data_IF_250553196511
#
_entry.id   IF_250553196511
#
_cell.length_a   1.000
_cell.length_b   1.000
_cell.length_c   1.000
_cell.angle_alpha   90.00
_cell.angle_beta   90.00
_cell.angle_gamma   90.00
#
_symmetry.space_group_name_H-M   'P 1'
#
loop_
_entity.id
_entity.type
_entity.pdbx_description
1 polymer ?
#
# COMPACT_ATOMS: atom_id res chain seq x y z
N UNK A 1 -12.71 -27.64 -4.52
CA UNK A 1 -13.70 -27.03 -3.10
C UNK A 1 -13.21 -25.74 -2.32
N UNK A 2 -11.94 -25.24 -2.78
CA UNK A 2 -11.66 -23.84 -2.80
C UNK A 2 -12.49 -22.79 -3.14
N UNK A 3 -12.51 -23.10 -4.32
CA UNK A 3 -12.84 -22.02 -5.83
C UNK A 3 -14.45 -21.86 -5.21
N UNK A 4 -14.95 -23.31 -5.03
CA UNK A 4 -16.85 -22.69 -4.55
C UNK A 4 -16.86 -21.93 -3.21
N UNK A 5 -16.41 -22.18 -2.41
CA UNK A 5 -16.53 -21.15 -1.15
C UNK A 5 -15.63 -19.99 -1.38
N UNK A 6 -14.51 -19.56 -1.95
CA UNK A 6 -14.43 -18.42 -3.12
C UNK A 6 -15.23 -17.53 -3.39
N UNK A 7 -16.28 -18.19 -4.48
CA UNK A 7 -16.80 -17.41 -5.57
C UNK A 7 -18.03 -17.21 -4.32
N UNK A 8 -18.27 -17.84 -3.41
CA UNK A 8 -19.29 -17.72 -2.82
C UNK A 8 -19.35 -16.37 -1.97
N UNK A 9 -18.40 -16.45 -1.17
CA UNK A 9 -17.70 -14.96 -0.67
C UNK A 9 -17.49 -13.78 -1.33
N UNK A 10 -17.25 -13.60 -2.74
CA UNK A 10 -16.89 -12.72 -3.56
C UNK A 10 -18.07 -12.39 -3.79
N UNK A 11 -19.38 -13.24 -4.35
CA UNK A 11 -20.50 -13.00 -4.50
C UNK A 11 -21.28 -11.80 -3.11
N UNK A 12 -21.15 -12.72 -2.38
CA UNK A 12 -21.25 -12.28 -1.09
C UNK A 12 -20.64 -10.86 -0.90
N UNK A 13 -19.43 -10.62 -1.08
CA UNK A 13 -19.02 -9.03 -1.41
C UNK A 13 -19.63 -7.98 -2.53
N UNK A 14 -20.37 -8.12 -3.27
CA UNK A 14 -21.16 -7.36 -4.50
C UNK A 14 -22.90 -6.83 -3.70
N UNK A 15 -23.08 -7.69 -2.35
CA UNK A 15 -24.60 -7.76 -2.06
C UNK A 15 -24.46 -5.91 -1.56
N UNK A 16 -25.87 -5.41 -1.77
CA UNK A 16 -26.08 -3.69 -1.16
C UNK A 16 -26.38 -3.87 0.20
N UNK A 17 -26.26 -4.54 1.67
CA UNK A 17 -25.84 -3.95 2.72
C UNK A 17 -24.38 -3.90 2.66
N UNK A 18 -24.58 -2.23 3.07
CA UNK A 18 -22.72 -2.71 3.83
C UNK A 18 -22.41 -3.06 4.84
N UNK A 19 -22.89 -3.07 6.31
CA UNK A 19 -22.35 -3.75 7.08
C UNK A 19 -22.53 -5.54 6.55
N UNK A 20 -23.48 -6.26 5.95
CA UNK A 20 -23.52 -7.73 5.37
C UNK A 20 -21.67 -7.64 4.61
N UNK A 21 -21.73 -6.59 3.84
CA UNK A 21 -20.44 -6.35 2.52
C UNK A 21 -19.20 -6.53 3.21
N UNK A 22 -19.03 -5.78 4.35
CA UNK A 22 -17.70 -5.71 5.03
C UNK A 22 -17.37 -6.99 6.32
N UNK A 23 -18.42 -7.60 6.65
CA UNK A 23 -18.55 -8.59 6.93
C UNK A 23 -18.40 -9.98 5.88
N UNK A 24 -18.33 -9.75 4.46
CA UNK A 24 -18.73 -10.35 3.51
C UNK A 24 -16.43 -10.56 3.18
N UNK A 25 -16.33 -9.44 3.30
CA UNK A 25 -14.43 -8.87 3.12
C UNK A 25 -13.81 -9.56 4.37
N UNK A 26 -14.12 -9.24 5.56
CA UNK A 26 -13.45 -10.02 6.13
C UNK A 26 -13.83 -11.54 6.60
N UNK A 27 -14.61 -12.22 6.12
CA UNK A 27 -14.63 -13.36 5.35
C UNK A 27 -13.38 -14.28 4.24
N UNK A 28 -13.87 -13.48 3.21
CA UNK A 28 -12.80 -13.19 2.49
C UNK A 28 -11.25 -13.03 3.10
N UNK A 29 -11.22 -12.06 3.41
CA UNK A 29 -9.82 -12.08 3.91
C UNK A 29 -9.28 -13.46 4.62
N UNK A 30 -10.12 -13.98 5.53
CA UNK A 30 -9.73 -15.02 5.82
C UNK A 30 -9.69 -16.68 4.97
N UNK A 31 -10.40 -16.63 4.25
CA UNK A 31 -10.67 -17.83 3.02
C UNK A 31 -9.30 -17.54 2.27
N UNK A 32 -8.58 -16.55 2.17
CA UNK A 32 -7.72 -16.58 1.33
C UNK A 32 -6.43 -16.46 1.77
N UNK A 33 -6.16 -16.28 3.16
CA UNK A 33 -5.10 -16.78 4.17
C UNK A 33 -4.78 -18.29 4.55
N UNK A 34 -6.28 -18.73 4.89
CA UNK A 34 -6.52 -19.89 5.01
C UNK A 34 -5.86 -21.04 4.03
N UNK A 35 -7.05 -20.74 2.60
CA UNK A 35 -6.42 -21.76 1.84
C UNK A 35 -4.93 -21.67 1.18
N UNK A 36 -4.10 -20.78 1.02
CA UNK A 36 -2.68 -19.94 0.61
C UNK A 36 -3.20 -20.19 -0.56
N UNK A 37 -4.15 -20.17 -1.51
CA UNK A 37 -4.06 -20.80 -3.13
C UNK A 37 -3.63 -19.46 -3.67
N UNK A 38 -2.38 -19.53 -4.24
CA UNK A 38 -2.02 -18.59 -5.47
C UNK A 38 -2.57 -18.35 -6.69
N UNK A 39 -3.45 -18.84 -6.96
CA UNK A 39 -4.90 -18.56 -8.44
C UNK A 39 -5.86 -18.28 -7.44
N UNK A 40 -5.49 -17.54 -6.07
CA UNK A 40 -6.81 -16.62 -5.54
C UNK A 40 -6.84 -15.64 -6.50
N UNK A 41 -5.15 -14.62 -6.92
CA UNK A 41 -5.38 -13.66 -7.01
C UNK A 41 -5.72 -12.96 -7.95
N UNK A 42 -5.13 -13.87 -9.41
CA UNK A 42 -6.12 -13.27 -10.57
C UNK A 42 -7.77 -13.49 -10.10
N UNK A 43 -8.46 -14.17 -9.71
CA UNK A 43 -9.45 -14.07 -9.45
C UNK A 43 -10.52 -13.46 -8.63
N UNK A 44 -9.78 -12.85 -7.94
CA UNK A 44 -9.99 -11.73 -6.28
C UNK A 44 -9.81 -10.21 -6.77
N UNK A 45 -8.23 -10.33 -7.06
CA UNK A 45 -7.79 -9.13 -7.24
C UNK A 45 -8.51 -7.95 -8.13
N UNK A 46 -9.29 -8.48 -9.63
CA UNK A 46 -9.77 -7.64 -10.43
C UNK A 46 -11.14 -6.82 -9.54
N UNK A 47 -11.65 -7.80 -8.89
CA UNK A 47 -13.17 -7.40 -7.99
C UNK A 47 -12.77 -6.17 -7.02
N UNK A 48 -11.52 -6.27 -6.26
CA UNK A 48 -10.70 -5.49 -4.72
C UNK A 48 -10.31 -4.02 -5.60
N UNK A 49 -9.93 -3.97 -6.40
CA UNK A 49 -9.30 -3.16 -7.53
C UNK A 49 -10.86 -2.21 -7.90
N UNK A 50 -11.65 -3.09 -8.45
CA UNK A 50 -12.91 -2.28 -8.77
C UNK A 50 -13.33 -1.58 -7.68
N UNK A 51 -13.88 -2.35 -6.55
CA UNK A 51 -14.40 -1.75 -5.25
C UNK A 51 -13.56 -0.58 -5.13
N UNK A 52 -11.65 -0.45 -4.99
CA UNK A 52 -11.15 0.34 -4.29
C UNK A 52 -11.56 1.66 -5.27
N UNK A 53 -11.48 1.92 -6.64
CA UNK A 53 -11.50 2.55 -7.52
C UNK A 53 -12.68 3.44 -7.43
N UNK A 54 -14.15 2.67 -7.24
CA UNK A 54 -15.51 2.88 -7.00
C UNK A 54 -15.07 3.96 -5.33
N UNK A 55 -14.55 3.65 -4.42
CA UNK A 55 -14.81 4.62 -3.61
C UNK A 55 -14.19 5.94 -3.73
N UNK A 56 -12.65 5.71 -4.23
CA UNK A 56 -11.73 7.30 -4.92
C UNK A 56 -13.11 7.73 -5.58
N UNK A 57 -13.70 7.62 -6.52
CA UNK A 57 -14.61 8.26 -7.42
C UNK A 57 -15.70 9.13 -7.12
N UNK A 58 -16.76 7.86 -5.86
CA UNK A 58 -17.37 8.64 -5.27
C UNK A 58 -16.72 9.98 -3.96
N UNK A 59 -15.90 9.82 -3.77
CA UNK A 59 -15.21 11.27 -2.96
C UNK A 59 -14.87 12.36 -3.65
N UNK A 60 -14.45 12.00 -4.85
CA UNK A 60 -14.16 13.29 -5.99
C UNK A 60 -15.23 14.10 -6.01
N UNK A 61 -16.56 13.04 -6.80
CA UNK A 61 -17.27 13.62 -6.83
C UNK A 61 -17.99 14.73 -5.73
N UNK A 62 -18.07 14.16 -4.60
CA UNK A 62 -18.84 14.86 -3.52
C UNK A 62 -18.11 16.01 -2.75
N UNK A 63 -16.21 15.85 -3.45
CA UNK A 63 -15.63 17.29 -2.84
C UNK A 63 -15.99 18.00 -4.42
N UNK A 64 -15.82 17.92 -5.41
CA UNK A 64 -16.57 18.77 -6.70
C UNK A 64 -17.86 19.50 -6.59
N UNK A 65 -18.64 18.82 -6.07
CA UNK A 65 -20.07 19.59 -5.73
C UNK A 65 -20.62 20.32 -4.96
N UNK A 66 -19.85 20.84 -3.88
CA UNK A 66 -19.64 21.90 -3.00
C UNK A 66 -20.33 23.19 -3.06
N UNK A 67 -20.46 23.31 -4.66
CA UNK A 67 -20.70 24.75 -5.37
C UNK A 67 -22.24 24.79 -5.90
N UNK A 68 -23.29 23.96 -5.85
CA UNK A 68 -24.79 23.72 -6.22
C UNK A 68 -25.93 23.64 -5.22
N UNK A 69 -26.61 24.77 -5.05
CA UNK A 69 -27.84 24.73 -4.04
C UNK A 69 -28.63 23.54 -3.86
N UNK A 70 -28.98 23.27 -3.09
CA UNK A 70 -30.38 22.77 -2.67
C UNK A 70 -31.66 22.40 -3.94
N UNK A 71 -31.96 20.85 -3.84
CA UNK A 71 -33.26 20.24 -3.82
C UNK A 71 -33.19 19.28 -3.48
N UNK A 72 -34.42 18.14 -3.41
CA UNK A 72 -34.39 17.15 -2.97
C UNK A 72 -34.51 16.19 -3.50
N UNK A 73 -33.31 15.20 -3.50
CA UNK A 73 -33.05 13.47 -4.16
C UNK A 73 -32.07 13.25 -3.07
N UNK A 74 -32.36 12.83 -1.50
CA UNK A 74 -31.84 12.24 -0.77
C UNK A 74 -32.08 11.10 -0.46
N UNK A 75 -31.53 10.18 -1.68
CA UNK A 75 -31.68 8.55 -1.57
C UNK A 75 -31.38 8.00 -2.49
N UNK A 76 -30.61 6.81 -2.03
CA UNK A 76 -30.01 5.89 -2.86
C UNK A 76 -28.74 5.54 -2.83
N UNK A 77 -27.61 7.00 -2.72
CA UNK A 77 -26.09 6.91 -3.02
C UNK A 77 -25.29 6.33 -1.33
N UNK A 78 -25.73 6.87 -0.71
CA UNK A 78 -25.28 7.01 0.76
C UNK A 78 -24.96 4.95 0.76
N UNK A 79 -25.92 4.48 0.39
CA UNK A 79 -25.63 3.29 1.09
C UNK A 79 -24.85 2.38 0.51
N UNK A 80 -23.70 2.45 -0.48
CA UNK A 80 -22.84 2.00 -1.43
C UNK A 80 -21.41 1.98 -0.85
N UNK A 81 -20.79 2.95 0.55
CA UNK A 81 -19.77 2.72 0.42
C UNK A 81 -19.15 1.87 1.49
N UNK A 82 -17.94 0.83 0.86
CA UNK A 82 -17.67 0.03 1.35
C UNK A 82 -16.17 0.67 2.24
N UNK A 83 -16.14 -0.20 3.41
CA UNK A 83 -14.92 0.33 4.39
C UNK A 83 -13.69 -0.11 3.59
N UNK A 84 -12.83 0.60 3.35
CA UNK A 84 -11.53 0.68 2.24
C UNK A 84 -10.44 -0.15 2.60
N UNK A 85 -10.38 0.11 4.20
CA UNK A 85 -9.81 -0.72 5.10
C UNK A 85 -9.72 -2.20 5.00
N UNK A 86 -11.23 -2.85 4.57
CA UNK A 86 -11.56 -4.22 4.60
C UNK A 86 -11.01 -4.42 3.41
N UNK A 87 -10.93 -4.07 2.38
CA UNK A 87 -10.43 -4.10 0.96
C UNK A 87 -9.19 -4.09 0.86
N UNK A 88 -8.59 -3.12 1.46
CA UNK A 88 -6.75 -3.51 1.50
C UNK A 88 -6.47 -4.49 2.17
N UNK A 89 -6.93 -4.72 3.30
CA UNK A 89 -6.38 -6.00 4.23
C UNK A 89 -7.01 -7.36 3.17
N UNK A 90 -7.83 -7.42 2.34
CA UNK A 90 -8.04 -8.76 1.72
C UNK A 90 -7.04 -8.82 0.39
N UNK A 91 -6.48 -7.21 0.07
CA UNK A 91 -6.00 -7.06 -0.98
C UNK A 91 -4.23 -7.37 -0.57
N UNK A 92 -3.67 -6.73 0.88
CA UNK A 92 -2.62 -7.44 1.46
C UNK A 92 -2.60 -9.06 1.85
N UNK A 93 -3.51 -9.64 2.02
CA UNK A 93 -3.52 -11.06 2.13
C UNK A 93 -3.59 -11.88 0.22
N UNK A 94 -4.01 -11.41 0.08
CA UNK A 94 -3.85 -11.58 -1.90
C UNK A 94 -2.34 -11.48 -2.46
N UNK A 95 -1.63 -10.41 -1.97
CA UNK A 95 -0.30 -10.08 -2.23
C UNK A 95 0.43 -11.44 -1.07
N UNK A 96 0.18 -12.28 -0.04
CA UNK A 96 0.92 -12.71 0.66
C UNK A 96 1.03 -14.13 -0.25
N UNK A 97 0.08 -14.65 -0.52
CA UNK A 97 -0.59 -15.92 -1.64
C UNK A 97 0.12 -15.42 -2.99
N UNK A 98 -0.29 -14.96 -3.45
CA UNK A 98 0.10 -14.80 -5.08
C UNK A 98 1.67 -15.39 -5.69
N UNK A 99 1.66 -15.53 -7.04
CA UNK A 99 2.75 -15.41 -7.63
C UNK A 99 3.04 -14.34 -8.14
N UNK A 100 4.41 -13.88 -7.81
CA UNK A 100 5.45 -12.80 -8.03
C UNK A 100 4.59 -12.37 -9.75
N UNK A 101 4.89 -13.26 -10.52
CA UNK A 101 4.24 -12.83 -12.01
C UNK A 101 3.11 -11.89 -11.99
N UNK A 102 2.03 -12.63 -11.59
CA UNK A 102 0.97 -12.21 -10.67
C UNK A 102 0.72 -10.61 -10.81
N UNK A 103 1.43 -10.26 -9.17
CA UNK A 103 2.02 -9.14 -9.16
C UNK A 103 2.38 -8.27 -10.26
N UNK A 104 3.34 -8.36 -10.49
CA UNK A 104 4.12 -7.63 -11.67
C UNK A 104 3.42 -7.29 -12.90
N UNK A 105 2.24 -8.69 -12.72
CA UNK A 105 1.17 -8.52 -14.43
C UNK A 105 0.25 -6.82 -14.11
N UNK A 106 -0.24 -6.99 -12.71
CA UNK A 106 -1.02 -6.03 -11.83
C UNK A 106 -0.43 -5.14 -11.20
N UNK A 107 0.76 -4.61 -11.73
CA UNK A 107 1.59 -3.49 -10.75
C UNK A 107 0.95 -1.87 -10.75
N UNK A 108 0.69 -1.76 -12.11
CA UNK A 108 0.23 -0.67 -12.31
C UNK A 108 -0.79 -0.41 -11.20
N UNK A 109 -1.82 -1.21 -11.16
CA UNK A 109 -3.60 -1.37 -10.43
C UNK A 109 -3.17 -1.09 -8.61
N UNK A 110 -2.39 -2.11 -8.56
CA UNK A 110 -1.64 -1.80 -7.04
C UNK A 110 -1.17 -0.83 -6.90
N UNK A 111 -0.04 -0.36 -7.26
CA UNK A 111 0.67 1.19 -6.78
C UNK A 111 -0.69 1.93 -7.19
N UNK A 112 -1.62 2.06 -7.88
CA UNK A 112 -2.46 2.89 -7.88
C UNK A 112 -3.80 2.83 -6.86
N UNK A 113 -3.90 1.72 -6.44
CA UNK A 113 -4.88 1.28 -4.29
C UNK A 113 -3.98 2.24 -3.54
N UNK A 114 -2.74 1.77 -3.71
CA UNK A 114 -1.98 2.26 -2.46
C UNK A 114 -1.90 3.53 -2.24
N UNK A 115 -1.22 4.16 -3.50
CA UNK A 115 -1.09 5.78 -3.69
C UNK A 115 -2.46 6.34 -3.54
N UNK A 116 -4.16 5.90 -4.17
CA UNK A 116 -5.16 6.38 -3.16
C UNK A 116 -5.33 6.62 -1.85
N UNK A 117 -4.92 5.09 -1.59
CA UNK A 117 -5.36 4.91 0.00
C UNK A 117 -3.85 5.30 0.98
N UNK A 118 -3.46 6.29 0.45
CA UNK A 118 -2.32 6.86 1.14
C UNK A 118 -3.00 8.84 1.14
N UNK A 119 -3.51 8.91 0.28
CA UNK A 119 -3.98 10.26 0.10
C UNK A 119 -3.96 10.99 1.10
N UNK A 120 -3.68 12.19 1.77
CA UNK A 120 -4.34 12.76 3.27
C UNK A 120 -5.98 13.06 3.37
N UNK A 121 -6.91 12.72 2.43
CA UNK A 121 -8.23 12.95 3.15
C UNK A 121 -8.59 11.26 3.39
N UNK A 122 -7.73 10.48 3.21
CA UNK A 122 -7.69 9.00 3.58
C UNK A 122 -7.67 9.32 5.72
N UNK A 123 -9.02 7.62 5.82
CA UNK A 123 -9.18 7.54 7.61
C UNK A 123 -7.54 6.86 7.83
N UNK A 124 -6.95 7.08 8.82
CA UNK A 124 -6.05 6.60 9.23
C UNK A 124 -6.05 4.95 9.55
N UNK A 125 -7.40 4.63 9.78
CA UNK A 125 -7.18 2.97 9.54
C UNK A 125 -7.14 2.30 8.36
N UNK A 126 -7.42 3.11 7.01
CA UNK A 126 -7.20 3.25 5.17
C UNK A 126 -5.33 3.17 5.39
N UNK A 127 -5.19 4.31 5.75
CA UNK A 127 -3.98 4.02 6.03
C UNK A 127 -3.20 2.99 6.55
N UNK A 128 -3.37 2.17 7.55
CA UNK A 128 -2.52 1.06 8.47
C UNK A 128 -2.67 0.12 7.23
N UNK A 129 -3.99 -0.45 6.60
CA UNK A 129 -4.36 -1.34 5.29
C UNK A 129 -3.51 -0.83 4.53
N UNK A 130 -2.89 0.25 4.12
CA UNK A 130 -2.19 0.32 3.00
C UNK A 130 -0.59 0.40 3.44
N UNK A 131 -0.52 0.32 4.84
CA UNK A 131 0.99 0.34 4.92
C UNK A 131 1.17 -1.51 5.43
N UNK A 132 0.27 -2.17 5.49
CA UNK A 132 0.29 -3.65 5.28
C UNK A 132 0.11 -4.17 3.78
N UNK A 133 -0.10 -3.59 3.17
CA UNK A 133 -0.22 -3.88 1.53
C UNK A 133 1.60 -3.78 0.98
N UNK A 134 1.49 -2.43 1.45
CA UNK A 134 3.04 -2.64 1.23
C UNK A 134 4.42 -3.19 1.43
N UNK A 135 4.01 -3.38 3.04
CA UNK A 135 4.86 -4.28 3.79
C UNK A 135 5.12 -5.94 3.11
N UNK A 136 3.50 -6.27 2.70
CA UNK A 136 3.74 -7.61 2.17
C UNK A 136 4.19 -7.68 0.88
N UNK A 137 3.94 -6.82 0.01
CA UNK A 137 5.01 -6.58 -1.21
C UNK A 137 6.28 -6.44 -1.10
N UNK A 138 6.47 -5.76 -0.05
CA UNK A 138 8.28 -5.93 0.59
C UNK A 138 8.88 -7.16 0.43
N UNK A 139 8.10 -8.30 1.62
CA UNK A 139 8.25 -9.32 1.82
C UNK A 139 8.32 -10.63 0.26
N UNK A 140 7.43 -9.88 -0.37
CA UNK A 140 7.22 -10.69 -1.63
C UNK A 140 8.66 -10.60 -2.35
N UNK A 141 9.64 -9.48 -2.61
CA UNK A 141 10.47 -9.20 -3.27
C UNK A 141 11.40 -9.07 -2.55
N UNK A 142 11.70 -9.38 -1.47
CA UNK A 142 12.47 -10.06 -0.53
C UNK A 142 13.15 -11.63 -1.20
N UNK A 143 14.22 -11.54 -1.44
CA UNK A 143 15.04 -12.99 -1.75
C UNK A 143 15.89 -13.27 -0.66
N UNK A 144 15.13 -14.57 -0.27
CA UNK A 144 16.26 -14.97 0.83
C UNK A 144 16.97 -15.74 0.19
N UNK A 145 17.17 -16.61 -0.76
CA UNK A 145 17.42 -17.25 -1.34
C UNK A 145 18.82 -17.18 -2.21
N UNK A 146 19.02 -15.80 -2.54
CA UNK A 146 20.30 -15.04 -3.29
C UNK A 146 20.11 -15.01 -4.76
N UNK A 147 19.20 -15.72 -5.42
CA UNK A 147 19.05 -15.77 -6.82
C UNK A 147 18.66 -14.71 -7.00
N UNK A 148 19.64 -13.44 -7.75
CA UNK A 148 19.69 -12.14 -7.98
C UNK A 148 19.23 -11.88 -9.62
N UNK A 149 18.01 -13.07 -10.34
CA UNK A 149 17.71 -13.62 -11.53
C UNK A 149 16.54 -12.73 -11.21
N UNK A 150 16.38 -11.28 -11.62
CA UNK A 150 14.67 -10.95 -11.73
C UNK A 150 14.26 -10.40 -13.08
N UNK A 151 12.75 -10.88 -13.49
CA UNK A 151 12.65 -9.59 -14.82
C UNK A 151 12.91 -8.51 -14.58
N UNK A 152 13.19 -7.50 -15.75
CA UNK A 152 13.49 -6.49 -15.49
C UNK A 152 12.54 -5.48 -15.08
N UNK A 153 11.54 -5.83 -15.72
CA UNK A 153 9.29 -5.36 -14.72
C UNK A 153 9.55 -5.27 -13.14
N UNK A 154 9.98 -6.27 -13.08
CA UNK A 154 10.43 -6.44 -11.13
C UNK A 154 11.62 -5.30 -10.56
N UNK A 155 12.35 -5.00 -11.18
CA UNK A 155 13.24 -3.66 -10.86
C UNK A 155 12.32 -2.32 -11.09
N UNK A 156 12.14 -2.41 -12.06
CA UNK A 156 10.42 -0.78 -12.48
C UNK A 156 9.72 -0.65 -11.79
N UNK A 157 9.29 -1.79 -10.53
CA UNK A 157 8.37 -2.02 -9.56
C UNK A 157 8.85 -1.55 -8.47
N UNK A 158 10.40 -1.93 -7.82
CA UNK A 158 10.50 -1.81 -6.59
C UNK A 158 10.86 -0.44 -6.59
N UNK A 159 11.44 -0.32 -7.76
CA UNK A 159 12.06 1.43 -7.98
C UNK A 159 10.60 1.97 -7.70
N UNK A 160 10.02 2.19 -8.60
CA UNK A 160 8.33 2.82 -8.17
C UNK A 160 7.61 2.73 -6.98
N UNK A 161 7.61 1.77 -6.64
CA UNK A 161 7.47 1.37 -5.07
C UNK A 161 7.87 2.02 -3.94
N UNK A 162 9.23 2.04 -4.28
CA UNK A 162 9.99 2.96 -3.35
C UNK A 162 9.58 4.47 -3.10
N UNK A 163 10.22 5.16 -4.77
CA UNK A 163 10.07 6.30 -5.28
C UNK A 163 8.40 7.27 -4.66
N UNK A 164 7.75 6.14 -5.09
CA UNK A 164 5.65 7.19 -5.05
C UNK A 164 5.58 6.78 -3.67
N UNK A 165 5.59 5.42 -3.33
CA UNK A 165 5.32 5.06 -1.78
C UNK A 165 5.69 5.86 -0.69
N UNK A 166 6.98 5.38 -0.56
CA UNK A 166 8.08 6.27 0.53
C UNK A 166 7.73 7.81 0.86
N UNK A 167 7.92 8.47 -0.24
CA UNK A 167 7.66 10.29 0.24
C UNK A 167 5.63 10.06 0.66
N UNK A 168 4.78 9.60 0.53
CA UNK A 168 4.00 9.43 1.03
C UNK A 168 3.73 8.61 2.19
N UNK A 169 4.19 8.16 2.82
CA UNK A 169 4.46 7.28 3.64
C UNK A 169 5.24 8.61 4.71
N UNK A 170 5.92 9.62 4.72
CA UNK A 170 6.87 10.54 5.20
C UNK A 170 5.64 11.37 5.37
N UNK A 171 4.81 11.60 4.69
CA UNK A 171 3.82 12.75 4.63
C UNK A 171 2.57 12.33 5.63
N UNK A 172 2.24 10.66 5.82
CA UNK A 172 1.34 10.71 6.88
C UNK A 172 1.84 10.31 8.00
N UNK A 173 3.26 10.33 8.07
CA UNK A 173 3.48 10.48 9.77
C UNK A 173 3.76 11.69 10.30
N UNK A 174 4.01 13.32 9.08
CA UNK A 174 3.92 14.46 9.00
C UNK A 174 2.70 14.88 9.82
N UNK A 175 1.12 14.33 9.43
CA UNK A 175 -0.38 14.96 9.43
C UNK A 175 -0.84 14.06 10.41
N UNK A 176 -1.03 12.65 10.58
CA UNK A 176 -1.56 11.78 11.27
C UNK A 176 -0.68 11.84 12.81
N UNK A 177 -2.02 12.53 13.45
CA UNK A 177 -1.07 12.60 15.04
C UNK A 177 -1.50 11.39 15.95
N UNK A 178 -1.56 10.72 15.27
CA UNK A 178 -1.89 8.83 16.14
C UNK A 178 -0.71 8.49 16.26
N UNK A 179 -0.25 8.31 17.25
CA UNK A 179 1.33 7.32 17.68
C UNK A 179 1.46 6.16 16.98
N UNK A 180 0.31 4.96 17.07
CA UNK A 180 0.24 3.78 16.57
C UNK A 180 0.38 3.88 14.70
N UNK A 181 -0.06 5.34 14.26
CA UNK A 181 0.08 5.36 12.97
C UNK A 181 1.77 5.55 12.77
N UNK A 182 2.42 6.43 13.61
CA UNK A 182 3.34 7.03 13.55
C UNK A 182 4.51 5.55 13.33
N UNK A 183 4.31 4.18 14.57
CA UNK A 183 4.63 3.51 14.43
C UNK A 183 4.41 2.67 13.22
N UNK A 184 3.56 2.11 12.85
CA UNK A 184 3.13 1.68 11.71
C UNK A 184 4.02 2.23 10.36
N UNK A 185 3.71 3.28 10.16
CA UNK A 185 4.06 4.57 9.11
C UNK A 185 5.84 3.94 9.01
N UNK A 186 6.58 4.50 10.11
CA UNK A 186 7.92 4.46 10.36
C UNK A 186 8.23 3.07 10.07
N UNK A 187 7.84 2.09 10.44
CA UNK A 187 8.21 0.39 10.38
C UNK A 187 7.93 0.12 8.66
N UNK A 188 6.75 0.75 8.43
CA UNK A 188 6.77 0.84 6.71
C UNK A 188 7.61 1.39 5.77
N UNK A 189 8.12 2.20 6.29
CA UNK A 189 9.32 3.17 5.56
C UNK A 189 10.23 2.34 5.41
N UNK A 190 10.72 1.72 6.70
CA UNK A 190 11.70 0.47 7.07
C UNK A 190 12.49 -0.36 6.20
N UNK A 191 10.76 -1.03 6.22
CA UNK A 191 10.58 -2.43 4.92
C UNK A 191 11.06 -1.70 2.98
N UNK A 192 10.48 -0.58 2.90
CA UNK A 192 10.89 -0.14 1.89
C UNK A 192 12.27 0.36 1.94
N UNK A 193 12.91 1.10 2.67
CA UNK A 193 14.14 1.21 2.48
C UNK A 193 14.75 -0.32 2.32
N UNK A 194 14.46 -0.77 3.48
CA UNK A 194 15.64 -2.28 3.31
C UNK A 194 15.56 -3.00 1.93
N UNK A 195 14.15 -3.25 1.39
CA UNK A 195 14.03 -3.60 0.52
C UNK A 195 14.50 -2.95 -1.03
N UNK A 196 14.46 -1.74 -1.12
CA UNK A 196 15.30 -0.71 -1.99
C UNK A 196 16.75 -0.76 -1.89
N UNK A 197 17.75 -0.92 -1.01
CA UNK A 197 18.66 -1.18 -0.36
C UNK A 197 19.48 -2.49 -0.80
N UNK A 198 18.82 -3.75 -0.37
CA UNK A 198 18.98 -4.94 -0.77
C UNK A 198 18.87 -5.55 -2.23
N UNK A 199 17.89 -5.10 -3.18
CA UNK A 199 17.35 -5.26 -4.27
C UNK A 199 18.19 -5.09 -5.32
N UNK A 200 19.13 -5.85 -6.34
CA UNK A 200 20.23 -5.48 -7.11
C UNK A 200 19.85 -4.73 -7.86
N UNK A 201 19.72 -2.95 -7.73
CA UNK A 201 19.24 -2.18 -8.57
C UNK A 201 20.93 -1.77 -9.68
N UNK A 202 20.70 -1.57 -10.62
CA UNK A 202 22.05 -0.74 -11.49
C UNK A 202 22.42 0.55 -11.06
N UNK A 203 21.28 1.31 -11.17
CA UNK A 203 21.19 2.65 -11.31
C UNK A 203 20.36 3.33 -9.62
N UNK A 204 20.92 2.67 -8.55
CA UNK A 204 20.06 3.66 -7.26
C UNK A 204 20.51 4.83 -6.93
N UNK A 205 19.09 5.38 -6.84
CA UNK A 205 19.04 6.92 -6.82
C UNK A 205 18.68 7.32 -5.34
N UNK A 206 19.37 8.42 -5.05
CA UNK A 206 19.12 9.00 -3.80
C UNK A 206 17.88 9.45 -3.45
N UNK A 207 16.84 9.19 -2.17
CA UNK A 207 15.33 9.25 -2.15
C UNK A 207 15.04 11.18 -2.08
N UNK A 208 14.33 11.50 -2.13
CA UNK A 208 13.78 13.29 -2.43
C UNK A 208 13.09 13.59 -1.03
N UNK A 209 13.47 12.92 0.12
CA UNK A 209 12.72 13.31 0.87
C UNK A 209 13.66 13.33 2.31
N UNK A 210 14.80 12.95 1.94
CA UNK A 210 15.83 12.78 2.94
C UNK A 210 16.00 14.09 4.25
N UNK A 211 15.62 15.40 3.50
CA UNK A 211 15.22 16.28 4.54
C UNK A 211 13.91 16.07 5.59
N UNK A 212 12.83 15.73 5.17
CA UNK A 212 11.87 15.92 6.05
C UNK A 212 11.50 14.49 6.61
N UNK A 213 12.70 13.82 6.17
CA UNK A 213 12.56 12.63 7.39
C UNK A 213 14.11 12.94 8.67
N UNK A 214 14.79 13.42 8.34
CA UNK A 214 15.78 13.79 9.38
C UNK A 214 14.91 15.22 10.09
N UNK A 215 14.04 15.85 10.04
CA UNK A 215 13.07 16.67 10.98
C UNK A 215 12.24 16.03 11.15
N UNK A 216 11.49 14.82 10.91
CA UNK A 216 10.59 13.95 12.06
C UNK A 216 11.11 12.47 12.55
N UNK A 217 12.58 12.90 12.41
CA UNK A 217 13.50 11.95 13.17
C UNK A 217 13.59 12.56 14.72
N UNK A 218 13.84 14.05 14.43
CA UNK A 218 14.34 14.58 15.71
C UNK A 218 12.56 15.12 16.31
N UNK A 219 11.64 15.11 15.55
CA UNK A 219 10.51 15.93 16.17
C UNK A 219 9.70 14.75 17.02
N UNK A 220 9.96 13.31 16.23
CA UNK A 220 9.13 12.34 16.68
C UNK A 220 9.13 12.07 18.44
N UNK A 221 8.07 11.65 18.94
CA UNK A 221 7.85 11.55 20.69
C UNK A 221 7.39 10.02 20.55
N UNK A 222 7.55 8.92 19.84
CA UNK A 222 7.17 7.77 19.80
C UNK A 222 8.87 7.07 19.75
N UNK A 223 8.89 6.24 20.73
CA UNK A 223 10.58 6.14 21.06
C UNK A 223 10.71 4.88 19.99
N UNK A 224 9.65 4.40 19.98
CA UNK A 224 9.49 2.98 18.80
C UNK A 224 9.76 3.38 17.27
N UNK A 225 8.51 4.32 16.74
CA UNK A 225 9.08 5.10 15.74
C UNK A 225 10.04 6.07 15.47
N UNK A 226 10.59 6.42 16.28
CA UNK A 226 12.01 7.27 16.24
C UNK A 226 12.85 6.23 16.03
N UNK A 227 13.18 5.33 16.68
CA UNK A 227 14.15 4.23 16.51
C UNK A 227 13.72 3.36 14.97
N UNK A 228 12.95 3.25 14.01
CA UNK A 228 12.83 2.82 12.60
C UNK A 228 13.02 4.15 11.85
N UNK A 229 12.80 4.85 12.18
CA UNK A 229 12.71 6.55 11.22
C UNK A 229 14.78 6.72 11.60
N UNK A 230 15.06 6.17 12.74
CA UNK A 230 16.76 6.36 12.60
C UNK A 230 17.34 5.53 12.04
N UNK A 231 16.70 4.11 11.49
CA UNK A 231 17.49 2.92 10.78
C UNK A 231 17.15 3.41 9.47
N UNK A 232 16.14 4.12 9.01
CA UNK A 232 15.82 4.74 7.84
C UNK A 232 17.08 5.32 7.33
N UNK A 233 17.06 6.49 8.07
CA UNK A 233 17.85 7.22 7.52
C UNK A 233 19.48 6.69 7.33
N UNK A 234 19.87 5.65 8.31
CA UNK A 234 21.05 5.51 8.23
C UNK A 234 20.95 4.29 6.98
N UNK A 235 20.33 3.84 6.13
CA UNK A 235 20.50 2.85 5.14
C UNK A 235 19.75 3.99 4.09
N UNK A 236 19.55 5.14 3.93
CA UNK A 236 19.18 6.40 2.88
C UNK A 236 20.55 7.27 2.59
N UNK A 237 21.45 6.76 3.61
CA UNK A 237 22.75 7.45 3.59
C UNK A 237 23.32 6.99 2.38
N UNK A 238 23.40 5.89 2.20
CA UNK A 238 24.12 4.61 1.47
C UNK A 238 23.93 5.38 0.17
N UNK A 239 22.93 6.03 0.02
CA UNK A 239 22.30 6.04 -1.39
C UNK A 239 22.57 7.39 -1.64
N UNK A 240 22.95 8.42 -0.98
CA UNK A 240 23.25 10.04 -1.39
C UNK A 240 25.19 9.77 -1.49
N UNK A 241 25.53 9.02 -1.29
CA UNK A 241 27.17 9.16 -0.88
C UNK A 241 27.94 8.55 -2.46
N UNK A 242 26.55 7.46 -3.02
CA UNK A 242 26.82 6.66 -4.20
C UNK A 242 27.11 7.84 -5.13
N UNK A 243 25.77 8.91 -5.57
CA UNK A 243 26.13 10.11 -6.88
C UNK A 243 27.09 10.64 -6.41
N UNK A 244 27.92 10.64 -5.00
CA UNK A 244 29.20 11.81 -5.33
C UNK A 244 30.67 11.26 -5.98
N UNK A 245 30.71 10.30 -5.78
CA UNK A 245 31.69 9.33 -6.18
C UNK A 245 31.76 9.50 -8.06
N UNK A 246 30.45 9.46 -8.58
CA UNK A 246 30.49 9.53 -9.73
C UNK A 246 30.89 10.56 -10.42
N UNK A 247 30.58 11.60 -9.54
CA UNK A 247 31.36 13.11 -10.21
C UNK A 247 32.36 13.77 -10.00
N UNK A 248 33.66 12.51 -8.99
CA UNK A 248 35.04 13.00 -8.93
C UNK A 248 35.93 11.98 -9.82
N UNK A 249 35.26 11.51 -11.01
CA UNK A 249 35.79 10.78 -11.76
C UNK A 249 35.95 11.34 -13.48
N UNK A 250 35.98 12.65 -13.50
CA UNK A 250 35.44 12.89 -14.99
C UNK A 250 36.75 14.09 -15.09
#
# INVERSE_FOLDING_TARGET
MPSVILNAVCAACSRKSKLYREAAFSCLQQVITAFKDPGFFNNVFPMLYEVSNRSVICKTRNSSSLTASSSAEQDETEGVSVSLDKVLNCVASLITVAFLQDIINQRKNILEIILNSLSPEESWQIKLSSFLCIKELCYKFQNPDGNNTWPEETTYLVEELFHSTAPKVVDVIRLVKIAQVHTAASECLLELSKLYRDFPLVDRKGPKFSGELAELCESEKSEQAKAFLKQCMDILKDFEDATGLAMEMD
#
